data_IF_818142936730
#
_entry.id   IF_818142936730
#
_cell.length_a   1.000
_cell.length_b   1.000
_cell.length_c   1.000
_cell.angle_alpha   90.00
_cell.angle_beta   90.00
_cell.angle_gamma   90.00
#
_symmetry.space_group_name_H-M   'P 1'
#
loop_
_entity.id
_entity.type
_entity.pdbx_description
1 polymer ?
#
# COMPACT_ATOMS: atom_id res chain seq x y z
N UNK A 1 -45.12 -5.23 14.55
CA UNK A 1 -45.56 -4.34 13.47
C UNK A 1 -45.41 -3.18 13.57
N UNK A 2 -44.22 -2.51 12.88
CA UNK A 2 -43.72 -1.27 12.64
C UNK A 2 -43.31 -0.80 11.39
N UNK A 3 -44.55 -0.27 11.12
CA UNK A 3 -44.20 0.52 9.35
C UNK A 3 -43.52 1.79 9.05
N UNK A 4 -42.21 1.06 8.73
CA UNK A 4 -41.12 1.87 8.50
C UNK A 4 -41.52 2.82 7.02
N UNK A 5 -41.82 4.15 6.68
CA UNK A 5 -42.28 5.02 6.04
C UNK A 5 -40.69 4.93 4.84
N UNK A 6 -40.91 4.11 3.90
CA UNK A 6 -39.59 4.54 2.72
C UNK A 6 -40.11 5.16 1.87
N UNK A 7 -39.65 6.82 1.68
CA UNK A 7 -40.28 7.70 0.31
C UNK A 7 -39.04 7.50 -0.46
N UNK A 8 -39.33 6.88 -1.59
CA UNK A 8 -38.41 6.69 -2.63
C UNK A 8 -38.26 7.71 -3.11
N UNK A 9 -37.35 8.76 -3.67
CA UNK A 9 -37.91 10.07 -4.84
C UNK A 9 -36.67 9.65 -5.66
N UNK A 10 -36.99 9.30 -7.29
CA UNK A 10 -36.27 9.25 -8.74
C UNK A 10 -35.60 10.81 -8.89
N UNK A 11 -33.90 10.44 -9.36
CA UNK A 11 -33.52 11.19 -9.96
C UNK A 11 -33.44 11.20 -11.58
N UNK A 12 -33.50 12.04 -12.47
CA UNK A 12 -33.16 11.79 -13.95
C UNK A 12 -31.92 12.46 -14.36
N UNK A 13 -31.37 11.87 -15.14
CA UNK A 13 -29.83 12.27 -15.63
C UNK A 13 -30.23 12.40 -17.17
N UNK A 14 -30.32 13.76 -17.03
CA UNK A 14 -30.24 14.66 -19.26
C UNK A 14 -29.05 13.82 -19.62
N UNK A 15 -29.33 13.12 -20.38
CA UNK A 15 -28.56 12.96 -21.63
C UNK A 15 -29.10 13.65 -23.13
N UNK A 16 -28.58 14.07 -23.90
CA UNK A 16 -29.15 14.81 -25.06
C UNK A 16 -28.93 13.71 -25.92
N UNK A 17 -30.30 13.89 -26.61
CA UNK A 17 -30.61 12.34 -27.88
C UNK A 17 -31.52 11.27 -27.31
N UNK A 18 -32.72 11.07 -27.23
CA UNK A 18 -33.57 9.91 -27.77
C UNK A 18 -33.05 8.75 -27.57
N UNK A 19 -33.33 7.72 -26.60
CA UNK A 19 -34.08 7.26 -25.48
C UNK A 19 -33.51 6.59 -24.59
N UNK A 20 -34.05 6.59 -23.09
CA UNK A 20 -33.69 6.64 -21.97
C UNK A 20 -34.62 5.36 -21.56
N UNK A 21 -34.25 3.65 -21.35
CA UNK A 21 -34.85 3.04 -20.20
C UNK A 21 -34.00 3.28 -19.63
N UNK A 22 -35.16 3.63 -18.09
CA UNK A 22 -34.40 3.16 -16.49
C UNK A 22 -34.26 2.12 -16.29
N UNK A 23 -33.49 1.73 -15.32
CA UNK A 23 -33.02 0.19 -14.88
C UNK A 23 -33.28 0.71 -13.47
N UNK A 24 -33.85 0.33 -12.20
CA UNK A 24 -34.02 0.41 -10.81
C UNK A 24 -33.11 -0.71 -10.77
N UNK A 25 -32.10 -1.18 -9.96
CA UNK A 25 -31.16 -2.46 -9.15
C UNK A 25 -31.02 -2.20 -7.87
N UNK A 26 -32.13 -3.34 -7.55
CA UNK A 26 -32.29 -3.54 -5.59
C UNK A 26 -31.11 -4.41 -5.62
N UNK A 27 -30.14 -4.25 -4.81
CA UNK A 27 -28.88 -4.80 -4.24
C UNK A 27 -29.61 -5.76 -2.75
N UNK A 28 -30.44 -6.85 -3.33
CA UNK A 28 -30.62 -7.97 -2.26
C UNK A 28 -29.73 -8.75 -2.69
N UNK A 29 -29.11 -9.53 -1.85
CA UNK A 29 -28.44 -11.01 -1.99
C UNK A 29 -28.98 -12.61 -2.90
N UNK A 30 -28.47 -13.08 -3.67
CA UNK A 30 -29.07 -14.14 -4.21
C UNK A 30 -29.96 -14.41 -4.60
N UNK A 31 -29.77 -14.73 -6.07
CA UNK A 31 -30.95 -15.67 -7.07
C UNK A 31 -31.62 -14.67 -8.14
N UNK A 32 -31.51 -14.88 -8.93
CA UNK A 32 -32.45 -14.53 -10.55
C UNK A 32 -33.89 -13.42 -10.72
N UNK A 33 -34.27 -13.15 -10.46
CA UNK A 33 -35.85 -12.59 -11.38
C UNK A 33 -35.70 -11.39 -12.10
N UNK A 34 -36.13 -11.28 -13.01
CA UNK A 34 -36.67 -9.81 -13.46
C UNK A 34 -37.90 -9.83 -13.40
N UNK A 35 -38.72 -8.54 -13.14
CA UNK A 35 -39.94 -7.87 -13.13
C UNK A 35 -39.97 -6.54 -13.69
N UNK A 36 -40.76 -6.12 -15.08
CA UNK A 36 -41.16 -4.81 -15.72
C UNK A 36 -42.52 -4.22 -15.19
N UNK A 37 -42.27 -3.06 -14.85
CA UNK A 37 -43.35 -1.98 -14.17
C UNK A 37 -43.11 -0.96 -15.17
N UNK A 38 -44.27 -0.69 -15.43
CA UNK A 38 -44.25 0.82 -16.38
C UNK A 38 -45.44 1.74 -15.59
N UNK A 39 -44.72 3.11 -15.44
CA UNK A 39 -45.44 4.23 -14.51
C UNK A 39 -45.29 5.12 -15.46
N UNK A 40 -46.36 6.05 -15.62
CA UNK A 40 -46.19 7.38 -16.69
C UNK A 40 -45.91 8.42 -15.93
N UNK A 41 -45.25 9.38 -16.68
CA UNK A 41 -45.44 11.03 -15.99
C UNK A 41 -45.69 12.08 -16.64
N UNK A 42 -46.04 12.70 -15.48
CA UNK A 42 -46.56 14.14 -15.73
C UNK A 42 -45.67 14.71 -15.52
N UNK A 43 -45.68 16.45 -16.30
CA UNK A 43 -45.35 17.83 -16.83
C UNK A 43 -45.30 18.73 -16.08
N UNK A 44 -44.50 19.52 -15.28
CA UNK A 44 -44.49 20.48 -14.44
C UNK A 44 -44.07 20.89 -13.31
N UNK A 45 -42.89 21.44 -13.65
CA UNK A 45 -42.65 21.89 -11.96
C UNK A 45 -40.93 23.05 -12.61
N UNK A 46 -41.01 23.99 -12.12
CA UNK A 46 -40.38 25.14 -12.41
C UNK A 46 -39.13 25.37 -11.45
N UNK A 47 -37.78 26.09 -12.71
CA UNK A 47 -36.48 26.55 -12.08
C UNK A 47 -36.75 27.17 -10.52
N UNK A 48 -36.21 26.77 -9.16
CA UNK A 48 -35.15 27.82 -8.55
C UNK A 48 -34.20 26.47 -8.13
N UNK A 49 -32.99 27.62 -7.80
CA UNK A 49 -31.76 26.88 -6.74
C UNK A 49 -31.97 26.82 -5.43
N UNK A 50 -31.30 25.38 -4.98
CA UNK A 50 -31.84 25.35 -3.15
C UNK A 50 -30.44 24.43 -2.94
N UNK A 51 -29.58 24.86 -2.08
CA UNK A 51 -28.49 24.25 -1.72
C UNK A 51 -28.82 23.45 -0.19
N UNK A 52 -28.19 22.56 -0.30
CA UNK A 52 -28.23 21.65 0.79
C UNK A 52 -27.17 21.52 2.15
N UNK A 53 -27.07 21.35 3.26
CA UNK A 53 -26.50 21.53 4.32
C UNK A 53 -27.29 20.26 4.81
N UNK A 54 -26.37 19.33 5.71
CA UNK A 54 -26.94 18.59 6.70
C UNK A 54 -26.33 18.99 8.07
N UNK A 55 -27.40 18.93 8.74
CA UNK A 55 -27.06 18.97 10.25
C UNK A 55 -27.93 17.59 11.05
N UNK A 56 -26.71 17.03 11.50
CA UNK A 56 -27.67 16.19 12.32
C UNK A 56 -27.46 16.94 13.79
N UNK A 57 -28.98 16.90 14.25
CA UNK A 57 -29.14 17.40 16.10
C UNK A 57 -29.52 16.43 16.41
N UNK A 58 -28.35 15.65 17.21
CA UNK A 58 -28.77 14.81 18.58
C UNK A 58 -28.91 15.70 19.62
N UNK A 59 -29.71 14.72 20.60
CA UNK A 59 -30.33 14.94 21.50
C UNK A 59 -29.28 14.87 22.71
N UNK A 60 -29.67 15.85 23.74
CA UNK A 60 -28.03 16.12 24.53
C UNK A 60 -28.93 15.68 25.97
N UNK A 61 -28.75 14.13 26.25
CA UNK A 61 -28.68 14.05 27.64
C UNK A 61 -27.72 14.59 29.12
N UNK A 62 -28.13 15.11 30.28
CA UNK A 62 -27.39 15.43 31.29
C UNK A 62 -26.26 14.79 31.87
N UNK A 63 -25.33 15.84 32.28
CA UNK A 63 -24.17 14.82 32.74
C UNK A 63 -24.15 14.04 33.84
N UNK A 64 -23.69 12.48 33.95
CA UNK A 64 -23.47 11.77 35.19
C UNK A 64 -21.72 12.26 35.34
N UNK A 65 -21.45 12.10 36.86
CA UNK A 65 -20.13 12.33 37.15
C UNK A 65 -19.47 11.30 36.64
N UNK A 66 -18.07 12.12 36.29
CA UNK A 66 -16.92 11.33 36.42
C UNK A 66 -16.75 9.54 36.85
N UNK A 67 -16.71 8.68 36.61
CA UNK A 67 -16.05 7.69 36.78
C UNK A 67 -14.73 7.42 37.04
N UNK A 68 -13.78 6.90 37.87
CA UNK A 68 -12.53 6.63 37.86
C UNK A 68 -11.96 6.26 37.30
N UNK A 69 -10.61 6.01 36.38
CA UNK A 69 -9.98 5.56 35.64
C UNK A 69 -9.88 3.47 36.02
N UNK A 70 -10.36 2.73 34.78
CA UNK A 70 -10.11 1.77 34.96
C UNK A 70 -8.32 0.96 35.25
N UNK A 71 -7.97 0.42 36.13
CA UNK A 71 -6.91 0.09 36.12
C UNK A 71 -6.53 -1.08 34.79
N UNK A 72 -5.24 -1.14 34.43
CA UNK A 72 -4.76 -2.10 33.60
C UNK A 72 -5.12 -3.35 33.81
N UNK A 73 -5.78 -4.03 33.05
CA UNK A 73 -5.60 -5.51 32.92
C UNK A 73 -5.02 -6.13 32.93
N UNK A 74 -4.35 -6.91 33.55
CA UNK A 74 -2.66 -7.69 33.47
C UNK A 74 -3.34 -8.86 32.38
N UNK A 75 -2.32 -9.19 31.55
CA UNK A 75 -2.93 -10.28 30.58
C UNK A 75 -3.06 -11.33 31.58
N UNK A 76 -4.26 -11.88 31.05
CA UNK A 76 -4.59 -13.56 31.39
C UNK A 76 -3.32 -14.28 30.95
N UNK A 77 -2.66 -14.97 31.42
CA UNK A 77 -2.13 -15.95 32.06
C UNK A 77 -3.52 -17.45 31.88
N UNK A 78 -3.46 -18.07 30.80
CA UNK A 78 -3.52 -19.20 30.38
C UNK A 78 -2.92 -20.39 31.11
N UNK A 79 -3.53 -20.91 32.30
CA UNK A 79 -2.99 -21.94 33.17
C UNK A 79 -2.71 -23.41 32.44
N UNK A 80 -2.00 -23.66 32.30
CA UNK A 80 -1.47 -24.95 31.99
C UNK A 80 -0.38 -25.36 33.03
N UNK A 81 -0.88 -26.33 34.22
CA UNK A 81 -0.20 -26.77 35.25
C UNK A 81 1.10 -28.05 34.55
N UNK A 82 1.78 -27.42 34.33
CA UNK A 82 2.91 -28.98 34.83
C UNK A 82 4.46 -28.75 35.12
N UNK A 83 4.88 -28.94 36.81
CA UNK A 83 5.85 -28.59 37.34
C UNK A 83 7.30 -28.91 36.41
N UNK A 84 8.26 -28.05 36.40
CA UNK A 84 10.01 -28.38 36.02
C UNK A 84 10.60 -27.07 36.08
N UNK A 85 11.20 -27.38 36.67
CA UNK A 85 12.57 -25.93 36.78
C UNK A 85 13.51 -25.57 35.21
N UNK A 86 13.49 -24.17 35.10
CA UNK A 86 14.54 -23.45 33.69
C UNK A 86 14.60 -22.40 33.78
N UNK A 87 14.85 -21.59 33.99
CA UNK A 87 14.89 -20.34 34.03
C UNK A 87 16.05 -20.05 32.65
N UNK A 88 15.69 -19.43 31.29
CA UNK A 88 15.24 -18.82 30.05
C UNK A 88 14.36 -18.98 29.28
N UNK A 89 13.94 -17.39 29.33
CA UNK A 89 12.85 -17.19 28.77
C UNK A 89 13.12 -16.73 26.71
N UNK A 90 13.36 -17.55 26.01
CA UNK A 90 14.18 -17.83 24.87
C UNK A 90 12.40 -18.04 23.82
N UNK A 91 12.05 -16.29 23.74
CA UNK A 91 11.29 -16.00 22.83
C UNK A 91 11.43 -15.77 21.26
N UNK A 92 12.38 -16.69 21.15
CA UNK A 92 12.82 -16.72 20.10
C UNK A 92 11.90 -18.09 18.86
N UNK A 93 10.92 -16.88 18.41
CA UNK A 93 10.09 -17.92 17.05
C UNK A 93 11.19 -18.82 16.24
N UNK A 94 10.84 -19.88 16.24
CA UNK A 94 11.54 -21.30 15.78
C UNK A 94 11.35 -21.00 14.51
N UNK A 95 12.78 -20.86 14.39
CA UNK A 95 13.67 -20.32 13.12
C UNK A 95 13.42 -21.57 12.10
N UNK A 96 13.66 -22.93 12.43
CA UNK A 96 13.52 -23.81 11.94
C UNK A 96 12.02 -24.64 11.15
N UNK A 97 11.47 -23.56 12.14
CA UNK A 97 9.70 -23.41 11.36
C UNK A 97 9.45 -22.77 10.36
N UNK A 98 9.63 -21.48 10.75
CA UNK A 98 9.73 -20.54 9.73
C UNK A 98 10.77 -20.74 8.41
N UNK A 99 12.00 -21.37 8.55
CA UNK A 99 12.93 -21.87 7.35
C UNK A 99 11.94 -22.75 6.35
N UNK A 100 11.07 -23.71 6.82
CA UNK A 100 10.57 -24.56 6.15
C UNK A 100 8.92 -24.20 5.15
N UNK A 101 8.76 -23.30 6.33
CA UNK A 101 7.40 -22.11 5.34
C UNK A 101 8.07 -21.10 4.41
N UNK A 102 9.08 -20.49 4.97
CA UNK A 102 9.70 -19.60 3.68
C UNK A 102 10.08 -20.27 2.35
N UNK A 103 10.25 -21.66 2.26
CA UNK A 103 11.15 -22.30 1.31
C UNK A 103 9.65 -22.85 0.74
N UNK A 104 8.68 -23.64 1.29
CA UNK A 104 7.37 -23.74 0.59
C UNK A 104 6.79 -22.41 -0.31
N UNK A 105 7.03 -21.53 0.70
CA UNK A 105 6.56 -20.01 -0.03
C UNK A 105 7.45 -19.51 -1.30
N UNK A 106 8.86 -19.52 -1.37
CA UNK A 106 9.55 -19.44 -2.64
C UNK A 106 9.35 -20.07 -3.30
N UNK A 107 9.02 -21.47 -3.21
CA UNK A 107 9.09 -22.78 -4.07
C UNK A 107 7.83 -22.77 -4.97
N UNK A 108 6.70 -22.21 -4.41
CA UNK A 108 5.55 -22.08 -5.02
C UNK A 108 5.04 -20.79 -5.87
N UNK A 109 6.17 -19.80 -5.50
CA UNK A 109 6.53 -18.61 -5.97
C UNK A 109 7.63 -18.57 -7.54
N UNK A 110 7.40 -19.92 -8.04
CA UNK A 110 8.57 -20.42 -8.76
C UNK A 110 10.02 -19.41 -8.76
N UNK A 111 10.31 -19.09 -7.61
CA UNK A 111 11.78 -18.30 -7.42
C UNK A 111 12.95 -18.78 -7.70
N UNK A 112 13.52 -18.71 -8.47
CA UNK A 112 14.82 -18.83 -8.93
C UNK A 112 15.96 -18.53 -8.20
N UNK A 113 16.63 -19.37 -6.83
CA UNK A 113 17.47 -19.03 -6.60
C UNK A 113 19.19 -19.54 -7.40
N UNK A 114 19.43 -18.48 -8.30
CA UNK A 114 20.66 -18.81 -8.79
C UNK A 114 21.04 -17.48 -8.66
N UNK A 115 22.97 -17.01 -8.77
CA UNK A 115 23.38 -15.67 -8.79
C UNK A 115 23.23 -15.07 -9.86
N UNK A 116 23.01 -15.14 -11.24
CA UNK A 116 22.82 -14.59 -11.97
C UNK A 116 21.63 -14.46 -12.43
N UNK A 117 19.70 -14.83 -11.85
CA UNK A 117 18.67 -14.27 -11.49
C UNK A 117 18.35 -13.57 -10.40
N UNK A 118 19.77 -13.72 -9.79
CA UNK A 118 18.80 -12.73 -8.16
C UNK A 118 20.23 -11.80 -8.42
N UNK A 119 21.33 -11.75 -8.91
CA UNK A 119 22.30 -10.61 -8.94
C UNK A 119 22.08 -9.34 -9.79
N UNK A 120 21.98 -8.07 -9.23
CA UNK A 120 21.75 -6.92 -10.08
C UNK A 120 22.67 -6.42 -10.72
N UNK A 121 22.73 -6.79 -11.87
CA UNK A 121 24.11 -6.78 -13.02
C UNK A 121 24.33 -5.15 -13.40
N UNK A 122 23.40 -4.61 -13.25
CA UNK A 122 23.76 -3.16 -13.27
C UNK A 122 23.57 -1.75 -12.33
N UNK A 123 24.11 -2.74 -11.08
CA UNK A 123 23.29 -1.75 -9.56
C UNK A 123 24.35 -0.50 -9.66
N UNK A 124 25.62 -1.07 -9.75
CA UNK A 124 26.40 0.16 -9.61
C UNK A 124 26.21 1.72 -10.43
N UNK A 125 25.74 1.66 -11.78
CA UNK A 125 25.24 2.35 -12.85
C UNK A 125 24.10 3.21 -12.18
N UNK A 126 22.79 2.15 -11.50
CA UNK A 126 21.60 2.75 -10.96
C UNK A 126 22.36 3.60 -9.82
N UNK A 127 23.24 2.98 -8.62
CA UNK A 127 22.82 3.33 -7.49
C UNK A 127 23.61 5.00 -8.19
N UNK A 128 24.47 5.05 -9.30
CA UNK A 128 25.10 6.12 -9.16
C UNK A 128 24.20 7.27 -9.68
N UNK A 129 23.36 6.95 -10.47
CA UNK A 129 22.09 7.59 -11.28
C UNK A 129 21.28 8.06 -9.48
N UNK A 130 20.79 7.39 -8.65
CA UNK A 130 19.71 7.61 -7.84
C UNK A 130 20.99 8.36 -6.56
N UNK A 131 22.13 8.77 -6.77
CA UNK A 131 22.98 9.28 -5.78
C UNK A 131 23.04 10.84 -6.93
N UNK A 132 23.20 10.59 -7.87
CA UNK A 132 23.08 12.31 -8.43
C UNK A 132 21.73 12.81 -8.49
N UNK A 133 20.76 11.92 -8.33
CA UNK A 133 19.04 12.61 -8.19
C UNK A 133 18.93 12.70 -6.84
N UNK A 134 19.49 12.14 -5.73
CA UNK A 134 19.03 11.97 -4.62
C UNK A 134 19.78 13.43 -3.70
N UNK A 135 21.24 13.38 -4.45
CA UNK A 135 22.20 14.57 -3.59
C UNK A 135 22.70 14.03 -2.41
N UNK A 136 23.30 15.00 -1.45
CA UNK A 136 23.67 15.11 -0.58
C UNK A 136 22.93 14.54 0.56
N UNK A 137 21.91 15.38 0.67
CA UNK A 137 20.67 14.74 1.89
C UNK A 137 20.50 13.42 2.08
N UNK A 138 20.51 12.37 0.97
CA UNK A 138 19.70 11.21 1.13
C UNK A 138 21.04 9.98 1.62
N UNK A 139 20.96 9.36 2.38
CA UNK A 139 21.65 8.72 3.46
C UNK A 139 22.35 7.28 2.63
N UNK A 140 23.66 6.74 2.20
CA UNK A 140 23.69 6.11 1.35
C UNK A 140 22.79 4.36 1.62
N UNK A 141 22.39 4.67 2.45
CA UNK A 141 21.71 2.95 2.59
C UNK A 141 20.48 2.85 2.11
N UNK A 142 19.75 4.07 2.12
CA UNK A 142 18.32 4.20 1.13
C UNK A 142 18.86 4.33 -0.28
N UNK A 143 19.99 4.94 -0.60
CA UNK A 143 20.46 5.12 -2.06
C UNK A 143 20.72 3.58 -2.68
N UNK A 144 21.66 2.74 -1.96
CA UNK A 144 21.50 0.76 -2.40
C UNK A 144 20.32 0.49 -2.47
N UNK A 145 19.45 0.93 -1.83
CA UNK A 145 17.93 -0.04 -1.14
C UNK A 145 17.34 0.01 -2.27
N UNK A 146 16.70 1.87 -2.81
CA UNK A 146 16.27 2.26 -3.77
C UNK A 146 16.85 1.90 -5.34
N UNK A 147 17.96 2.06 -5.39
CA UNK A 147 18.46 1.65 -6.87
C UNK A 147 18.37 -0.02 -6.70
N UNK A 148 18.51 -1.16 -5.65
CA UNK A 148 18.42 -2.28 -6.26
C UNK A 148 16.69 -2.18 -6.35
N UNK A 149 15.73 -1.33 -5.73
CA UNK A 149 14.44 -1.91 -6.08
C UNK A 149 14.28 -1.57 -7.40
N UNK A 150 14.51 -0.45 -7.43
CA UNK A 150 14.76 0.08 -9.43
C UNK A 150 15.54 -1.30 -10.31
N UNK A 151 16.73 -1.36 -9.93
CA UNK A 151 16.98 -2.16 -10.95
C UNK A 151 16.80 -3.77 -10.75
N UNK A 152 16.17 -4.87 -9.73
CA UNK A 152 15.85 -5.63 -9.69
C UNK A 152 14.30 -5.89 -9.93
N UNK A 153 13.53 -5.07 -9.28
CA UNK A 153 11.85 -5.60 -9.48
C UNK A 153 11.70 -5.06 -10.81
N UNK A 154 12.41 -3.95 -11.65
CA UNK A 154 12.17 -3.15 -12.78
C UNK A 154 12.93 -3.03 -13.97
N UNK A 155 13.86 -4.60 -14.10
CA UNK A 155 14.79 -4.93 -14.71
C UNK A 155 14.56 -4.66 -16.32
N UNK A 156 13.81 -4.86 -16.72
CA UNK A 156 13.37 -4.68 -17.59
C UNK A 156 12.85 -3.01 -18.34
N UNK A 157 13.11 -2.29 -17.35
CA UNK A 157 12.69 -0.62 -17.64
C UNK A 157 14.48 -0.26 -18.45
N UNK A 158 14.14 1.14 -18.98
CA UNK A 158 15.42 1.55 -19.49
C UNK A 158 16.41 2.10 -18.03
N UNK A 159 17.51 2.30 -18.07
CA UNK A 159 18.47 2.59 -16.97
C UNK A 159 17.83 3.56 -15.88
N UNK A 160 17.42 5.04 -16.71
CA UNK A 160 17.27 6.30 -16.29
C UNK A 160 16.20 5.82 -15.89
N UNK A 161 14.74 5.34 -15.98
CA UNK A 161 13.35 5.00 -15.50
C UNK A 161 13.70 3.83 -14.45
N UNK A 162 14.64 2.97 -14.47
CA UNK A 162 14.58 2.19 -13.27
C UNK A 162 15.61 3.22 -11.76
N UNK A 163 16.33 4.14 -11.74
CA UNK A 163 17.09 5.14 -11.26
C UNK A 163 15.85 5.91 -10.84
N UNK A 164 15.04 6.42 -11.48
CA UNK A 164 13.47 6.92 -10.94
C UNK A 164 12.78 7.06 -10.28
N UNK A 165 12.79 5.23 -10.35
CA UNK A 165 12.08 4.33 -9.52
C UNK A 165 12.69 4.44 -8.52
N UNK A 166 14.48 3.62 -8.28
CA UNK A 166 14.97 4.32 -7.00
C UNK A 166 15.29 5.10 -6.32
N UNK A 167 14.90 6.18 -6.67
CA UNK A 167 14.95 7.12 -6.69
C UNK A 167 13.87 8.02 -5.53
N UNK A 168 12.92 7.53 -6.22
CA UNK A 168 11.48 7.71 -5.66
C UNK A 168 11.15 6.82 -4.29
N UNK A 169 11.74 5.18 -4.67
CA UNK A 169 11.62 4.34 -3.76
C UNK A 169 12.69 5.02 -2.34
N UNK A 170 13.67 4.94 -2.33
CA UNK A 170 14.51 5.93 -1.81
C UNK A 170 14.28 7.07 -0.72
N UNK A 171 13.88 8.24 -1.46
CA UNK A 171 12.90 9.20 -0.61
C UNK A 171 11.40 8.44 0.11
N UNK A 172 10.89 7.47 -0.60
CA UNK A 172 9.77 7.12 0.41
C UNK A 172 10.65 6.52 1.55
N UNK A 173 11.28 5.48 1.82
CA UNK A 173 11.48 4.79 2.92
C UNK A 173 12.35 6.17 3.42
N UNK A 174 13.15 7.17 3.48
CA UNK A 174 13.44 8.11 3.98
C UNK A 174 12.02 8.71 4.57
N UNK A 175 11.29 9.27 4.25
CA UNK A 175 10.25 9.54 4.80
C UNK A 175 9.46 8.87 6.05
N UNK A 176 9.38 7.40 5.45
CA UNK A 176 8.76 6.49 6.12
C UNK A 176 9.82 6.47 7.50
N UNK A 177 10.78 6.32 7.45
CA UNK A 177 11.87 5.65 9.17
C UNK A 177 11.82 7.04 9.67
N UNK A 178 11.53 8.47 9.12
CA UNK A 178 12.15 9.56 9.93
C UNK A 178 11.37 9.85 10.99
N UNK A 179 10.29 9.70 11.16
CA UNK A 179 8.97 10.01 12.36
C UNK A 179 9.35 9.10 13.23
N UNK A 180 9.65 8.10 13.15
CA UNK A 180 9.91 6.84 14.50
C UNK A 180 11.75 6.94 14.55
N UNK A 181 12.59 8.14 14.01
CA UNK A 181 13.97 8.26 14.06
C UNK A 181 14.42 9.32 15.29
N UNK A 182 13.33 10.89 14.79
CA UNK A 182 13.08 11.95 15.12
C UNK A 182 12.77 11.87 16.61
N UNK A 183 12.98 12.72 17.72
CA UNK A 183 12.89 12.94 19.20
C UNK A 183 11.93 14.18 19.21
N UNK A 184 11.46 14.75 20.49
CA UNK A 184 11.15 15.95 20.87
C UNK A 184 10.48 16.72 20.13
N UNK A 185 10.72 18.30 20.36
CA UNK A 185 10.30 19.34 19.27
C UNK A 185 10.55 19.27 17.63
N UNK A 186 11.95 18.54 17.14
CA UNK A 186 12.07 18.27 15.79
C UNK A 186 11.00 17.33 15.74
N UNK A 187 10.80 15.89 16.11
CA UNK A 187 10.12 15.51 15.54
C UNK A 187 8.61 16.16 15.54
N UNK A 188 8.23 16.77 16.55
CA UNK A 188 6.98 17.70 16.32
C UNK A 188 6.89 18.50 15.34
N UNK A 189 7.65 18.98 14.96
CA UNK A 189 7.91 19.66 13.87
C UNK A 189 8.01 19.05 12.79
N UNK A 190 8.31 17.83 12.32
CA UNK A 190 8.61 17.21 10.97
C UNK A 190 7.20 16.58 11.23
N UNK A 191 6.19 16.40 12.04
CA UNK A 191 4.79 15.85 11.58
C UNK A 191 4.22 16.78 11.99
N UNK A 192 4.38 18.27 12.14
CA UNK A 192 3.71 19.02 11.52
C UNK A 192 4.00 19.24 9.74
N UNK A 193 4.95 19.24 9.72
CA UNK A 193 5.22 19.46 8.48
C UNK A 193 5.13 18.64 7.35
N UNK A 194 4.92 17.15 7.27
CA UNK A 194 3.50 16.22 7.01
C UNK A 194 2.25 16.89 6.99
N UNK A 195 1.83 17.01 7.63
CA UNK A 195 0.18 17.65 7.68
C UNK A 195 0.25 19.35 6.82
N UNK A 196 1.38 19.77 6.43
CA UNK A 196 1.21 21.02 5.91
C UNK A 196 1.79 20.79 4.06
N UNK A 197 2.22 19.21 4.24
CA UNK A 197 2.83 18.98 3.01
C UNK A 197 1.84 19.07 1.69
N UNK A 198 0.42 18.67 1.64
CA UNK A 198 -0.37 19.13 0.59
C UNK A 198 -0.40 20.20 0.35
N UNK A 199 -0.76 21.32 1.79
CA UNK A 199 -0.62 22.72 1.32
C UNK A 199 0.78 23.13 0.58
N UNK A 200 1.35 22.68 1.24
CA UNK A 200 2.43 23.83 0.02
C UNK A 200 3.00 22.79 -1.41
N UNK A 201 2.39 21.71 -1.43
CA UNK A 201 2.69 21.05 -2.28
C UNK A 201 1.73 21.61 -3.62
N UNK A 202 0.38 21.83 -3.46
CA UNK A 202 -1.01 22.53 -4.23
C UNK A 202 -0.64 23.94 -3.72
N UNK A 203 -0.27 24.65 -2.94
CA UNK A 203 -0.63 26.13 -3.27
C UNK A 203 0.72 26.78 -2.25
N UNK A 204 1.88 27.04 -2.89
CA UNK A 204 3.22 27.36 -2.27
C UNK A 204 3.44 28.81 -1.93
N UNK A 205 2.33 29.80 -2.14
CA UNK A 205 2.28 31.00 -2.63
C UNK A 205 1.08 31.23 -0.68
N UNK A 206 0.52 30.80 -1.15
CA UNK A 206 -0.63 30.26 0.24
C UNK A 206 -0.27 29.95 1.38
N UNK A 207 0.60 28.50 1.20
CA UNK A 207 1.58 28.42 2.52
C UNK A 207 2.09 29.17 3.05
N UNK A 208 3.02 30.18 2.32
CA UNK A 208 4.11 31.12 2.27
C UNK A 208 3.18 32.30 3.23
N UNK A 209 2.36 33.00 2.58
CA UNK A 209 1.15 33.35 3.09
C UNK A 209 0.68 33.55 4.39
N UNK A 210 0.31 31.85 4.87
CA UNK A 210 -0.41 31.22 6.09
C UNK A 210 0.63 31.49 7.46
N UNK A 211 1.82 31.19 7.07
CA UNK A 211 2.43 31.00 7.67
C UNK A 211 4.01 31.10 7.71
N UNK A 212 3.74 32.65 7.32
CA UNK A 212 4.90 33.55 7.46
C UNK A 212 6.10 33.46 8.25
N UNK A 213 7.39 33.11 7.90
CA UNK A 213 8.44 33.32 8.65
C UNK A 213 8.74 31.94 9.04
N UNK A 214 8.09 30.47 8.46
CA UNK A 214 8.01 29.32 9.17
C UNK A 214 8.84 28.64 8.40
N UNK A 215 9.60 28.91 7.28
CA UNK A 215 10.73 28.50 6.35
C UNK A 215 9.86 27.35 5.40
N UNK A 216 11.15 26.82 4.89
CA UNK A 216 10.15 25.61 4.09
C UNK A 216 9.96 24.08 4.98
N UNK A 217 9.49 23.31 4.44
CA UNK A 217 8.71 21.74 5.41
C UNK A 217 10.42 21.10 6.03
N UNK A 218 10.36 20.31 6.25
CA UNK A 218 12.17 19.01 6.67
C UNK A 218 12.03 18.65 4.93
N UNK A 219 13.58 18.73 5.07
CA UNK A 219 14.28 18.80 3.56
C UNK A 219 13.38 16.95 2.32
N UNK A 220 13.27 16.06 3.27
CA UNK A 220 13.25 15.13 2.66
C UNK A 220 11.32 15.04 1.79
N UNK A 221 10.80 15.91 2.55
CA UNK A 221 9.76 16.52 1.94
C UNK A 221 9.57 17.22 0.73
N UNK A 222 10.77 18.26 0.90
CA UNK A 222 10.52 19.12 -0.64
C UNK A 222 11.64 18.60 -1.17
N UNK A 223 12.32 17.68 -1.30
CA UNK A 223 12.68 16.49 -2.25
C UNK A 223 11.71 15.65 -2.81
N UNK A 224 10.67 15.58 -2.35
CA UNK A 224 9.24 14.62 -2.18
C UNK A 224 8.68 15.43 -3.32
N UNK A 225 8.42 17.18 -3.14
CA UNK A 225 7.38 18.20 -4.18
C UNK A 225 8.32 18.11 -5.31
N UNK A 226 9.99 18.22 -5.26
CA UNK A 226 10.56 18.17 -6.75
C UNK A 226 10.39 16.96 -7.55
N UNK A 227 10.41 15.73 -6.97
CA UNK A 227 10.61 14.55 -7.63
C UNK A 227 9.38 14.51 -8.06
N UNK A 228 7.93 14.67 -6.98
CA UNK A 228 6.65 14.98 -7.99
C UNK A 228 6.06 16.01 -8.79
N UNK A 229 7.34 17.48 -9.19
CA UNK A 229 6.70 18.24 -10.01
C UNK A 229 7.80 18.56 -11.04
N UNK A 230 9.03 17.61 -11.28
CA UNK A 230 10.33 17.71 -12.64
C UNK A 230 10.30 16.23 -13.11
N UNK A 231 10.83 16.40 -14.16
CA UNK A 231 11.42 15.28 -14.85
C UNK A 231 12.19 14.04 -14.44
N UNK A 232 12.51 14.26 -13.00
CA UNK A 232 12.69 12.90 -11.35
C UNK A 232 11.66 12.26 -11.84
N UNK A 233 10.19 12.63 -11.54
CA UNK A 233 9.53 11.97 -12.01
C UNK A 233 9.00 10.88 -13.29
N UNK A 234 9.12 10.14 -13.61
CA UNK A 234 9.61 8.89 -15.10
C UNK A 234 7.73 9.12 -15.29
N UNK A 235 7.31 10.01 -15.00
CA UNK A 235 5.89 10.43 -15.94
C UNK A 235 5.13 11.90 -16.14
N UNK A 236 6.53 12.42 -15.64
CA UNK A 236 6.63 13.82 -15.96
C UNK A 236 6.98 14.13 -16.83
N UNK A 237 6.81 15.24 -17.90
CA UNK A 237 5.39 15.94 -17.95
C UNK A 237 4.17 14.83 -18.83
N UNK A 238 5.00 13.89 -19.27
CA UNK A 238 4.31 13.18 -20.33
C UNK A 238 3.00 12.12 -20.62
N UNK A 239 2.90 11.28 -18.80
CA UNK A 239 1.90 10.53 -18.51
C UNK A 239 1.31 11.05 -17.47
N UNK A 240 0.67 12.14 -17.74
CA UNK A 240 -0.51 12.77 -17.06
C UNK A 240 -1.27 12.16 -15.97
N UNK A 241 -1.89 11.17 -16.33
CA UNK A 241 -3.03 10.51 -15.86
C UNK A 241 -1.74 9.48 -14.49
N UNK A 242 -1.02 8.89 -15.42
CA UNK A 242 -0.49 8.21 -14.43
C UNK A 242 0.87 9.54 -13.30
N UNK A 243 0.94 10.04 -13.41
CA UNK A 243 1.38 11.52 -12.89
C UNK A 243 0.59 11.83 -11.69
N UNK A 244 -0.79 11.81 -12.00
CA UNK A 244 -1.33 11.93 -10.99
C UNK A 244 -1.92 11.05 -10.04
N UNK A 245 -2.04 10.36 -10.48
CA UNK A 245 -2.08 8.76 -9.57
C UNK A 245 -0.46 8.82 -8.51
N UNK A 246 0.52 9.03 -9.13
CA UNK A 246 1.99 9.33 -8.04
C UNK A 246 1.54 10.35 -7.11
N UNK A 247 1.13 11.52 -7.23
CA UNK A 247 0.88 12.67 -6.68
C UNK A 247 -0.14 12.03 -5.56
N UNK A 248 -1.44 11.60 -5.87
CA UNK A 248 -2.79 10.88 -4.95
C UNK A 248 -1.61 9.82 -4.05
N UNK A 249 -0.90 8.53 -4.34
CA UNK A 249 -0.50 7.63 -3.82
C UNK A 249 0.13 8.09 -2.39
N UNK A 250 1.41 9.23 -2.78
CA UNK A 250 2.12 9.97 -2.00
C UNK A 250 0.69 10.94 -1.08
N UNK A 251 0.03 11.13 -1.11
CA UNK A 251 -0.98 12.15 -0.33
C UNK A 251 -1.27 11.06 0.65
N UNK A 252 -1.76 10.10 0.34
CA UNK A 252 -2.87 8.52 0.83
C UNK A 252 -1.95 8.24 2.17
N UNK A 253 -0.34 8.26 1.49
CA UNK A 253 0.98 7.73 2.49
C UNK A 253 1.35 8.53 3.44
N UNK A 254 1.44 9.93 3.11
CA UNK A 254 1.55 11.21 4.22
C UNK A 254 0.38 10.83 5.26
N UNK A 255 -0.42 10.63 4.89
CA UNK A 255 -1.99 10.98 5.54
C UNK A 255 -1.51 9.38 6.57
N UNK A 256 -0.94 8.26 5.91
CA UNK A 256 -0.98 6.85 6.36
C UNK A 256 0.41 7.01 7.45
N UNK A 257 1.58 7.89 7.16
CA UNK A 257 2.19 8.08 8.17
C UNK A 257 1.78 9.08 9.64
N UNK A 258 0.94 9.99 9.44
CA UNK A 258 0.42 10.16 10.29
C UNK A 258 -0.37 9.81 11.32
N UNK A 259 -0.99 8.75 10.55
CA UNK A 259 -1.82 7.59 10.72
C UNK A 259 -1.60 6.91 12.10
N UNK A 260 -0.57 6.38 11.34
CA UNK A 260 0.77 5.37 12.11
C UNK A 260 1.34 5.98 13.53
N UNK A 261 1.56 7.19 12.90
CA UNK A 261 2.07 8.02 14.09
C UNK A 261 0.75 8.55 15.60
N UNK A 262 0.01 8.61 15.20
CA UNK A 262 -1.75 8.38 16.09
C UNK A 262 -1.50 7.08 16.72
N UNK A 263 -1.73 6.20 16.25
CA UNK A 263 -1.87 5.06 16.60
C UNK A 263 -0.50 4.36 18.10
N UNK A 264 0.85 4.96 17.53
CA UNK A 264 1.77 4.36 18.58
C UNK A 264 1.32 5.01 19.93
N UNK A 265 0.70 6.19 19.81
CA UNK A 265 0.26 6.81 21.14
C UNK A 265 -1.17 6.37 21.85
N UNK A 266 -1.81 6.06 20.95
CA UNK A 266 -3.07 5.48 20.84
C UNK A 266 -3.70 4.72 20.00
N UNK A 267 -3.31 3.11 20.26
CA UNK A 267 -3.64 2.10 19.18
C UNK A 267 -5.13 2.05 19.06
N UNK A 268 -5.34 1.23 17.56
CA UNK A 268 -6.10 0.81 17.47
C UNK A 268 -6.85 -0.59 17.90
N UNK A 269 -7.85 -0.47 18.68
CA UNK A 269 -8.47 -1.80 19.49
C UNK A 269 -9.05 -2.32 18.37
N UNK A 270 -8.67 -3.11 17.66
CA UNK A 270 -9.11 -3.97 16.51
C UNK A 270 -10.24 -5.25 16.96
N UNK A 271 -11.45 -5.21 16.30
CA UNK A 271 -12.52 -5.65 16.58
C UNK A 271 -13.14 -6.51 15.11
N UNK A 272 -13.50 -7.73 15.51
CA UNK A 272 -13.90 -8.66 14.58
C UNK A 272 -14.98 -7.98 13.26
N UNK A 273 -15.89 -6.90 13.36
CA UNK A 273 -16.47 -6.12 12.68
C UNK A 273 -15.62 -4.80 11.80
N UNK A 274 -14.46 -5.41 12.38
CA UNK A 274 -13.23 -4.44 11.49
C UNK A 274 -12.48 -4.93 10.50
N UNK A 275 -12.78 -6.01 9.83
CA UNK A 275 -12.28 -7.30 8.68
C UNK A 275 -11.48 -5.81 7.75
N UNK A 276 -11.98 -5.17 7.28
CA UNK A 276 -11.61 -4.37 6.30
C UNK A 276 -10.55 -2.94 6.45
N UNK A 277 -10.47 -3.00 7.46
CA UNK A 277 -9.66 -1.78 8.43
C UNK A 277 -7.99 -2.16 7.92
N UNK A 278 -7.33 -2.91 8.52
CA UNK A 278 -6.53 -3.49 8.21
C UNK A 278 -5.97 -3.02 6.99
N UNK A 279 -6.26 -4.28 5.68
CA UNK A 279 -6.20 -3.60 4.45
C UNK A 279 -6.44 -2.03 3.70
N UNK A 280 -7.61 -1.40 4.46
CA UNK A 280 -7.85 0.20 3.98
C UNK A 280 -5.99 0.57 4.44
N UNK A 281 -6.13 0.51 5.51
CA UNK A 281 -4.64 1.43 6.18
C UNK A 281 -3.44 0.87 5.57
N UNK A 282 -3.18 -0.72 4.87
CA UNK A 282 -1.99 -0.86 4.44
C UNK A 282 -2.04 -0.55 2.92
N UNK A 283 -3.24 -0.42 2.44
CA UNK A 283 -3.28 0.64 1.01
C UNK A 283 -2.67 1.70 0.73
N UNK A 284 -2.69 2.51 2.12
CA UNK A 284 -2.37 3.38 1.96
C UNK A 284 -0.87 4.20 2.42
N UNK A 285 -0.95 3.05 3.50
CA UNK A 285 0.77 3.33 3.62
C UNK A 285 1.68 2.74 2.65
N UNK A 286 1.58 1.37 2.21
CA UNK A 286 2.37 0.62 1.09
C UNK A 286 2.43 1.04 -0.40
N UNK A 287 2.02 1.74 -0.92
CA UNK A 287 1.91 2.75 -1.78
C UNK A 287 1.96 1.70 -3.09
N UNK A 288 1.35 0.32 -2.70
CA UNK A 288 1.83 -0.80 -3.62
C UNK A 288 0.48 -0.41 -5.05
N UNK A 289 -0.57 0.50 -5.28
CA UNK A 289 -1.02 1.25 -6.53
C UNK A 289 0.20 1.35 -7.53
N UNK A 290 0.92 2.54 -6.89
CA UNK A 290 1.94 3.25 -8.15
C UNK A 290 2.88 1.98 -8.26
N UNK A 291 3.43 1.07 -7.21
CA UNK A 291 4.66 0.42 -7.92
C UNK A 291 3.67 -0.61 -8.88
N UNK A 292 2.37 -1.35 -9.19
CA UNK A 292 1.63 -1.73 -9.82
C UNK A 292 1.89 -0.78 -11.39
N UNK A 293 1.78 0.41 -11.27
CA UNK A 293 2.09 1.21 -12.55
C UNK A 293 3.18 1.13 -13.18
N UNK A 294 4.31 1.02 -12.25
CA UNK A 294 5.48 0.85 -12.91
C UNK A 294 5.85 0.12 -13.71
N UNK A 295 5.24 -1.11 -13.07
CA UNK A 295 5.65 -2.90 -14.09
C UNK A 295 4.18 -2.31 -15.08
N UNK A 296 3.04 -1.99 -15.10
CA UNK A 296 2.19 -1.83 -16.38
C UNK A 296 2.66 -0.96 -17.89
N UNK A 297 3.55 0.12 -17.01
CA UNK A 297 4.22 1.02 -17.85
C UNK A 297 5.17 0.22 -18.94
N UNK A 298 6.04 -0.82 -18.47
CA UNK A 298 7.12 -1.35 -18.92
C UNK A 298 6.53 -2.91 -20.24
N UNK A 299 4.61 -2.36 -20.32
CA UNK A 299 3.66 -3.15 -20.93
C UNK A 299 3.18 -2.74 -21.93
N UNK A 300 3.16 -1.11 -22.16
CA UNK A 300 2.25 -0.50 -23.27
C UNK A 300 3.37 -0.28 -24.18
N UNK A 301 3.56 -0.66 -25.31
CA UNK A 301 3.70 -0.11 -26.97
C UNK A 301 3.50 -0.79 -28.29
N UNK A 302 2.30 -0.67 -28.40
CA UNK A 302 1.77 -0.70 -29.84
C UNK A 302 2.10 0.25 -31.25
N UNK A 303 2.45 1.38 -30.56
CA UNK A 303 2.70 2.40 -31.36
C UNK A 303 1.69 3.33 -31.68
N UNK A 304 -0.10 2.46 -31.58
CA UNK A 304 -0.97 2.93 -31.71
C UNK A 304 -1.88 3.83 -30.06
N UNK A 305 -1.95 5.11 -29.88
CA UNK A 305 -2.68 5.09 -28.98
C UNK A 305 -4.05 4.68 -28.59
N UNK A 306 -4.71 5.04 -29.25
CA UNK A 306 -5.86 4.15 -29.14
C UNK A 306 -5.78 2.69 -28.80
N UNK A 307 -5.07 1.96 -29.66
CA UNK A 307 -4.65 0.11 -29.57
C UNK A 307 -4.23 0.27 -27.62
N UNK A 308 -3.20 1.34 -27.46
CA UNK A 308 -2.58 1.26 -26.12
C UNK A 308 -3.59 1.33 -25.53
N UNK A 309 -4.62 1.73 -25.17
CA UNK A 309 -5.42 2.42 -24.29
C UNK A 309 -6.07 1.53 -24.45
N UNK A 310 -6.96 0.81 -25.03
CA UNK A 310 -8.03 -0.34 -25.39
C UNK A 310 -7.31 -1.65 -24.56
N UNK A 311 -5.94 -1.42 -24.79
CA UNK A 311 -5.10 -2.91 -24.73
C UNK A 311 -4.87 -3.04 -23.16
N UNK A 312 -4.77 -1.75 -22.40
CA UNK A 312 -4.05 -1.01 -21.08
C UNK A 312 -5.40 -1.81 -20.51
N UNK A 313 -6.80 -1.22 -20.76
CA UNK A 313 -8.19 -1.35 -19.76
C UNK A 313 -8.55 -3.03 -19.89
N UNK A 314 -8.54 -3.43 -20.93
CA UNK A 314 -9.11 -4.63 -20.91
C UNK A 314 -7.67 -5.47 -20.45
N UNK A 315 -6.73 -5.50 -20.79
CA UNK A 315 -5.47 -6.41 -20.24
C UNK A 315 -4.29 -6.23 -19.09
N UNK A 316 -4.78 -5.34 -19.13
CA UNK A 316 -3.08 -4.47 -18.10
C UNK A 316 -3.69 -4.12 -16.87
N UNK A 317 -4.95 -3.47 -17.04
CA UNK A 317 -5.74 -2.53 -15.70
C UNK A 317 -6.14 -3.38 -14.37
N UNK A 318 -7.31 -4.56 -15.34
CA UNK A 318 -7.61 -6.04 -14.58
C UNK A 318 -6.10 -6.26 -13.22
N UNK A 319 -5.73 -6.38 -13.74
CA UNK A 319 -4.11 -6.54 -12.95
C UNK A 319 -4.03 -6.47 -11.56
N UNK A 320 -4.01 -4.66 -11.75
CA UNK A 320 -3.79 -3.99 -10.21
C UNK A 320 -3.89 -4.35 -8.98
N UNK A 321 -5.50 -4.51 -8.91
CA UNK A 321 -5.35 -5.18 -7.75
C UNK A 321 -4.81 -6.62 -7.26
N UNK A 322 -4.26 -7.47 -8.04
CA UNK A 322 -3.56 -8.85 -7.78
C UNK A 322 -2.14 -8.17 -7.15
N UNK A 323 -2.00 -7.15 -8.24
CA UNK A 323 -0.27 -6.37 -7.87
C UNK A 323 -0.31 -5.49 -6.81
N UNK A 324 -1.59 -5.39 -6.32
CA UNK A 324 -1.57 -4.57 -5.17
C UNK A 324 -1.33 -5.69 -4.00
N UNK A 325 -1.87 -6.37 -4.01
CA UNK A 325 -2.22 -7.37 -2.95
C UNK A 325 -0.39 -8.65 -2.95
N UNK A 326 -0.19 -8.31 -4.17
CA UNK A 326 1.40 -9.38 -4.24
C UNK A 326 2.26 -8.36 -3.23
N UNK A 327 2.06 -6.76 -3.50
CA UNK A 327 3.26 -6.25 -3.42
C UNK A 327 3.07 -5.75 -1.67
N UNK A 328 1.72 -5.78 -1.13
CA UNK A 328 1.48 -5.51 0.21
C UNK A 328 1.65 -6.50 0.84
N UNK A 329 1.20 -7.41 0.60
CA UNK A 329 1.17 -9.06 1.53
C UNK A 329 2.64 -9.88 1.17
N UNK A 330 3.01 -9.25 0.07
CA UNK A 330 4.36 -9.84 0.16
C UNK A 330 5.32 -9.56 0.82
N UNK A 331 5.49 -7.81 0.95
CA UNK A 331 6.42 -7.12 2.00
C UNK A 331 5.90 -7.69 3.19
N UNK A 332 4.92 -7.92 3.41
CA UNK A 332 4.11 -8.08 4.85
C UNK A 332 4.91 -9.81 5.21
N UNK A 333 4.75 -10.69 4.57
CA UNK A 333 5.35 -11.72 4.53
C UNK A 333 6.94 -11.91 4.65
N UNK A 334 7.33 -11.10 3.46
CA UNK A 334 9.03 -11.12 4.02
C UNK A 334 9.61 -10.05 4.65
N UNK A 335 9.00 -9.13 5.53
CA UNK A 335 8.85 -8.29 6.89
C UNK A 335 8.67 -9.31 7.89
N UNK A 336 7.80 -10.24 8.05
CA UNK A 336 6.99 -10.73 9.33
C UNK A 336 8.75 -11.05 10.16
N UNK A 337 9.27 -11.69 9.97
CA UNK A 337 10.22 -12.05 10.58
C UNK A 337 11.02 -11.10 11.14
N UNK A 338 11.72 -9.85 10.97
CA UNK A 338 11.97 -8.20 11.28
C UNK A 338 11.21 -7.90 12.22
N UNK A 339 9.99 -7.58 12.01
CA UNK A 339 8.86 -7.10 12.87
C UNK A 339 8.30 -7.28 13.95
N UNK A 340 8.37 -8.99 14.40
CA UNK A 340 7.63 -9.90 15.33
C UNK A 340 8.99 -9.49 16.15
N UNK A 341 10.31 -9.87 15.89
CA UNK A 341 11.33 -9.26 16.72
C UNK A 341 11.54 -8.29 17.36
N UNK A 342 10.72 -7.14 16.56
CA UNK A 342 11.40 -5.78 16.98
C UNK A 342 9.74 -5.46 17.65
N UNK A 343 8.79 -6.65 18.07
CA UNK A 343 7.90 -6.25 18.78
C UNK A 343 6.64 -5.25 18.02
N UNK A 344 6.53 -4.77 16.83
CA UNK A 344 5.85 -3.93 15.91
C UNK A 344 4.42 -5.07 16.21
N UNK A 345 3.57 -4.21 16.22
CA UNK A 345 2.05 -4.40 16.55
C UNK A 345 1.16 -4.77 15.71
N UNK A 346 1.89 -3.47 14.44
CA UNK A 346 0.92 -2.76 13.65
C UNK A 346 0.83 -3.72 12.61
N UNK A 347 2.15 -4.81 11.95
CA UNK A 347 1.78 -5.22 10.87
C UNK A 347 0.62 -5.90 10.47
N UNK A 348 -0.16 -6.12 9.41
CA UNK A 348 -1.08 -6.88 8.57
C UNK A 348 -1.52 -8.13 9.39
N UNK A 349 -0.07 -8.60 9.54
CA UNK A 349 -0.45 -9.90 9.86
C UNK A 349 -0.70 -10.67 10.93
N UNK A 350 -0.55 -9.36 12.28
CA UNK A 350 -0.42 -9.37 13.37
C UNK A 350 -2.20 -8.68 13.64
N UNK A 351 -2.12 -7.92 13.15
CA UNK A 351 -3.73 -7.49 12.88
C UNK A 351 -5.09 -8.11 12.44
N UNK A 352 -4.86 -9.46 11.04
CA UNK A 352 -5.38 -10.28 10.81
C UNK A 352 -5.26 -11.20 12.42
N UNK A 353 -4.38 -11.35 12.94
CA UNK A 353 -4.92 -12.29 13.95
C UNK A 353 -5.19 -12.07 14.75
N UNK A 354 -5.85 -11.04 15.60
CA UNK A 354 -6.72 -10.21 16.57
C UNK A 354 -7.74 -10.72 16.22
N UNK A 355 -8.42 -9.91 14.64
CA UNK A 355 -9.18 -9.72 14.47
C UNK A 355 -10.14 -11.01 14.07
N UNK A 356 -9.03 -12.02 13.87
CA UNK A 356 -9.90 -13.39 13.63
C UNK A 356 -9.47 -14.19 14.51
N UNK A 357 -9.36 -13.89 16.02
CA UNK A 357 -8.48 -14.76 17.37
C UNK A 357 -7.73 -16.12 16.56
N UNK A 358 -6.71 -15.93 15.81
CA UNK A 358 -6.36 -16.98 15.41
C UNK A 358 -4.38 -16.83 15.42
N UNK A 359 -3.67 -18.22 15.67
CA UNK A 359 -2.37 -18.10 16.42
C UNK A 359 -1.54 -17.45 14.81
N UNK A 360 -0.44 -16.66 15.57
CA UNK A 360 0.52 -15.92 14.39
C UNK A 360 0.92 -16.46 13.26
N UNK A 361 1.37 -17.89 13.61
CA UNK A 361 1.84 -18.33 12.51
C UNK A 361 0.65 -18.91 11.82
N UNK A 362 -0.55 -18.89 11.81
CA UNK A 362 -1.54 -19.29 10.98
C UNK A 362 -1.65 -18.20 10.34
N UNK A 363 -1.81 -16.85 11.06
CA UNK A 363 -2.04 -15.53 9.87
C UNK A 363 -1.08 -15.59 9.15
N UNK A 364 -0.05 -15.91 9.27
CA UNK A 364 1.66 -15.91 8.32
C UNK A 364 1.05 -16.59 6.98
N UNK A 365 0.57 -18.17 7.39
CA UNK A 365 0.19 -19.13 6.36
C UNK A 365 -1.06 -18.45 5.02
N UNK A 366 -1.59 -18.05 6.27
CA UNK A 366 -3.19 -16.91 5.11
C UNK A 366 -2.63 -16.00 4.38
N UNK A 367 -2.04 -15.16 4.79
CA UNK A 367 -0.93 -14.22 4.18
C UNK A 367 -0.09 -14.65 3.23
N UNK A 368 0.51 -15.71 3.04
CA UNK A 368 1.66 -16.74 1.84
C UNK A 368 0.24 -16.98 0.84
N UNK A 369 -0.42 -17.86 1.37
CA UNK A 369 -1.63 -18.34 0.42
C UNK A 369 -2.59 -17.33 -0.12
N UNK A 370 -2.39 -16.29 0.13
CA UNK A 370 -3.44 -15.28 -0.38
C UNK A 370 -2.74 -14.45 -1.38
N UNK A 371 -1.30 -14.02 -1.08
CA UNK A 371 0.18 -13.97 -2.14
C UNK A 371 0.46 -15.01 -3.58
N UNK A 372 0.06 -16.50 -3.03
CA UNK A 372 -0.13 -17.65 -4.06
C UNK A 372 -0.81 -17.20 -4.69
N UNK A 373 -2.44 -16.62 -4.24
CA UNK A 373 -3.63 -16.76 -5.18
C UNK A 373 -3.37 -15.77 -6.46
N UNK A 374 -3.58 -14.25 -5.64
CA UNK A 374 -2.66 -13.50 -6.17
C UNK A 374 -1.71 -13.64 -7.57
N UNK A 375 -0.60 -14.60 -7.33
CA UNK A 375 0.46 -14.57 -8.42
C UNK A 375 -0.20 -15.58 -9.09
N UNK A 376 -1.42 -16.51 -9.25
CA UNK A 376 -2.31 -17.85 -9.95
C UNK A 376 -2.97 -16.42 -10.76
N UNK A 377 -3.48 -15.70 -10.08
CA UNK A 377 -4.77 -14.91 -11.18
C UNK A 377 -4.12 -14.21 -11.86
N UNK A 378 -2.54 -13.48 -11.50
CA UNK A 378 -1.77 -12.68 -12.39
C UNK A 378 -1.37 -13.35 -13.75
N UNK A 379 -0.94 -14.51 -13.58
CA UNK A 379 -0.52 -15.48 -14.46
C UNK A 379 -1.64 -15.75 -15.37
N UNK A 380 -2.76 -16.04 -14.91
CA UNK A 380 -4.10 -16.50 -15.53
C UNK A 380 -4.76 -15.29 -16.51
N UNK A 381 -4.12 -13.79 -15.87
CA UNK A 381 -4.77 -12.53 -16.59
C UNK A 381 -3.44 -12.82 -17.57
N UNK A 382 -2.49 -12.45 -17.32
CA UNK A 382 -1.37 -12.28 -18.33
C UNK A 382 -1.65 -13.57 -19.41
N UNK A 383 -1.89 -14.78 -19.47
CA UNK A 383 -2.17 -15.68 -20.42
C UNK A 383 -3.36 -15.18 -21.19
N UNK A 384 -4.65 -14.56 -20.58
CA UNK A 384 -5.81 -14.21 -21.20
C UNK A 384 -5.23 -12.84 -22.36
N UNK A 385 -4.32 -12.04 -22.19
CA UNK A 385 -4.12 -10.82 -23.01
C UNK A 385 -3.65 -11.59 -24.44
N UNK A 386 -3.01 -13.07 -24.14
CA UNK A 386 -2.24 -13.53 -25.57
C UNK A 386 -0.88 -12.91 -25.08
N UNK A 387 -0.31 -12.12 -24.53
CA UNK A 387 1.22 -11.70 -24.64
C UNK A 387 2.27 -12.75 -23.86
N UNK A 388 2.55 -13.41 -24.45
CA UNK A 388 4.01 -13.66 -23.43
C UNK A 388 5.05 -13.32 -22.96
N UNK A 389 4.56 -11.88 -23.34
CA UNK A 389 5.83 -10.74 -23.20
C UNK A 389 5.44 -10.43 -21.62
N UNK A 390 3.80 -9.74 -21.33
CA UNK A 390 3.65 -9.71 -20.54
C UNK A 390 3.82 -10.27 -19.13
N UNK A 391 3.59 -12.19 -19.90
CA UNK A 391 4.06 -12.59 -18.94
C UNK A 391 5.54 -13.28 -18.17
N UNK A 392 6.60 -13.33 -19.11
CA UNK A 392 7.85 -12.97 -18.92
C UNK A 392 8.00 -11.80 -18.35
N UNK A 393 7.46 -10.56 -18.62
CA UNK A 393 7.52 -9.82 -17.81
C UNK A 393 6.97 -9.72 -16.09
N UNK A 394 6.26 -10.58 -15.60
CA UNK A 394 5.59 -10.95 -14.68
C UNK A 394 6.51 -11.65 -14.01
N UNK A 395 6.69 -13.03 -14.24
CA UNK A 395 8.15 -13.40 -14.08
C UNK A 395 8.88 -13.48 -13.30
N UNK A 396 9.46 -12.18 -14.41
CA UNK A 396 10.64 -10.81 -13.82
C UNK A 396 10.25 -10.45 -12.98
N UNK A 397 9.15 -9.63 -13.12
CA UNK A 397 9.25 -8.89 -11.34
C UNK A 397 9.11 -9.38 -10.59
N UNK A 398 8.41 -11.11 -10.01
CA UNK A 398 8.29 -11.57 -9.35
C UNK A 398 9.88 -11.89 -8.78
N UNK A 399 10.64 -12.30 -9.60
CA UNK A 399 11.89 -12.72 -9.27
C UNK A 399 12.66 -11.72 -9.18
N UNK A 400 12.41 -10.10 -9.38
CA UNK A 400 13.39 -9.04 -8.94
C UNK A 400 12.64 -9.08 -7.27
N UNK A 401 11.51 -9.17 -7.14
CA UNK A 401 10.95 -8.60 -5.60
C UNK A 401 11.13 -9.47 -4.50
N UNK A 402 10.93 -10.94 -4.95
CA UNK A 402 11.68 -11.58 -3.84
C UNK A 402 13.22 -11.73 -3.74
N UNK A 403 14.07 -11.11 -4.65
CA UNK A 403 15.26 -10.97 -4.95
C UNK A 403 16.01 -9.74 -3.77
N UNK A 404 15.08 -8.66 -4.33
CA UNK A 404 15.29 -7.32 -3.12
C UNK A 404 15.11 -7.59 -1.36
N UNK A 405 14.03 -8.32 -1.56
CA UNK A 405 13.98 -8.92 0.28
C UNK A 405 14.90 -9.58 0.55
N UNK A 406 15.54 -11.03 -0.16
CA UNK A 406 16.30 -11.52 0.42
C UNK A 406 17.52 -11.11 0.41
N UNK A 407 17.55 -10.05 -0.45
CA UNK A 407 19.50 -9.53 -0.59
C UNK A 407 19.14 -8.43 0.34
N UNK A 408 18.17 -7.64 0.76
CA UNK A 408 18.51 -6.91 1.64
C UNK A 408 18.55 -7.33 3.33
N UNK A 409 19.71 -6.96 4.02
CA UNK A 409 20.14 -7.30 5.36
C UNK A 409 18.73 -6.67 6.58
N UNK A 410 17.84 -5.66 5.85
CA UNK A 410 16.63 -4.99 6.68
C UNK A 410 16.00 -6.23 7.02
N UNK A 411 15.74 -7.27 6.34
CA UNK A 411 14.53 -7.87 6.71
C UNK A 411 15.27 -9.13 7.15
N UNK A 412 16.28 -9.17 7.73
CA UNK A 412 17.07 -10.32 8.81
C UNK A 412 16.97 -11.73 7.84
N UNK A 413 16.07 -11.87 6.69
CA UNK A 413 15.79 -13.35 6.44
C UNK A 413 16.98 -14.23 5.92
N UNK A 414 18.27 -13.60 6.53
CA UNK A 414 19.40 -14.50 6.48
C UNK A 414 19.85 -15.49 7.29
N UNK A 415 19.11 -14.86 9.01
CA UNK A 415 18.72 -15.63 10.11
C UNK A 415 18.21 -17.03 10.11
N UNK A 416 16.73 -17.00 8.90
CA UNK A 416 15.54 -17.75 8.49
C UNK A 416 15.96 -19.10 7.83
N UNK A 417 16.85 -18.64 6.66
CA UNK A 417 17.09 -19.05 5.51
C UNK A 417 18.32 -19.65 5.45
N UNK A 418 19.89 -19.15 6.80
CA UNK A 418 20.40 -19.62 6.84
C UNK A 418 22.01 -20.02 5.63
N UNK A 419 21.71 -18.65 5.20
CA UNK A 419 22.63 -18.18 3.82
C UNK A 419 22.21 -18.98 2.08
N UNK A 420 21.11 -19.82 2.35
CA UNK A 420 20.54 -20.21 1.25
C UNK A 420 20.10 -19.27 -0.25
N UNK A 421 20.41 -18.14 0.33
CA UNK A 421 20.22 -17.23 -0.75
C UNK A 421 21.21 -17.04 -1.76
N UNK A 422 21.17 -16.97 -2.69
CA UNK A 422 22.74 -16.93 -3.85
C UNK A 422 23.06 -15.61 -4.71
N UNK A 423 22.37 -14.32 -4.54
CA UNK A 423 22.34 -13.01 -4.99
C UNK A 423 23.29 -12.47 -3.83
N UNK A 424 23.73 -12.78 -3.18
CA UNK A 424 23.97 -11.95 -1.59
C UNK A 424 23.58 -11.09 -0.96
N UNK A 425 24.40 -10.54 -0.11
CA UNK A 425 24.13 -9.02 0.43
C UNK A 425 24.76 -8.00 -0.02
N UNK A 426 23.70 -6.89 -0.94
CA UNK A 426 24.22 -5.78 -1.65
C UNK A 426 23.96 -4.47 -0.84
N UNK A 427 22.69 -4.55 0.25
CA UNK A 427 23.07 -3.38 1.26
C UNK A 427 22.44 -4.20 2.71
#
# INVERSE_FOLDING_TARGET
MDLCRFTASLRCVSTGRSSCRAVAVLQQGAANSSFFLKLPVSSTLSRKALSVSVRCEAEVDAPTKPRPAPTKPKPVTGDDGSNGHGHGHDHGMNTSLLTSLYMDFLHSMSFTNSRDSCYPDRLDTVIALVRENGGSFMPDRYIVMGAAFGNLVYSLHPVDVQAKIGHFTALFLVVDDLAGKLTGAVRERYLEDIRLFQMKFADPEGYAKRYPGRGDLHEALEKVIVYLKTDQNPFFPAELRLHSLMIKSMLDFMEANLQEQHYEHDPIEYTADMAQLPRFLRNKSGIAELYAYFFLLQSTSSGSASEDEHFFYNNLYPMVPELIDVINFGNDVMSFYKEVLAGEDSIDIVNYSKIHNLPLLQSLRDSMESVKLSRRRLLALADRSGSDDIKDKLVNFFQGYWSWHLGLKRYRLGEVLRGWYDGGYWA
#
